data_IF_770729014018
#
_entry.id   IF_770729014018
#
_cell.length_a   1.000
_cell.length_b   1.000
_cell.length_c   1.000
_cell.angle_alpha   90.00
_cell.angle_beta   90.00
_cell.angle_gamma   90.00
#
_symmetry.space_group_name_H-M   'P 1'
#
loop_
_entity.id
_entity.type
_entity.pdbx_description
1 polymer ?
#
# COMPACT_ATOMS: atom_id res chain seq x y z
N UNK A 1 -5.50 -2.00 6.02
CA UNK A 1 -5.98 -1.79 4.51
C UNK A 1 -5.37 -2.80 3.63
N UNK A 2 -6.45 -3.82 2.74
CA UNK A 2 -5.65 -5.12 2.32
C UNK A 2 -5.89 -4.33 0.83
N UNK A 3 -4.72 -4.77 0.09
CA UNK A 3 -4.66 -4.73 -1.33
C UNK A 3 -4.56 -6.29 -1.96
N UNK A 4 -5.57 -6.92 -2.93
CA UNK A 4 -5.70 -8.11 -3.39
C UNK A 4 -4.99 -7.93 -4.56
N UNK A 5 -3.44 -9.13 -4.69
CA UNK A 5 -2.88 -9.16 -5.73
C UNK A 5 -3.82 -9.98 -6.56
N UNK A 6 -3.68 -9.85 -8.39
CA UNK A 6 -4.81 -10.48 -9.12
C UNK A 6 -4.06 -10.35 -10.24
N UNK A 7 -4.60 -11.16 -11.43
CA UNK A 7 -4.20 -11.61 -12.97
C UNK A 7 -4.51 -12.51 -13.56
N UNK A 8 -3.97 -13.05 -14.57
CA UNK A 8 -3.77 -14.44 -15.34
C UNK A 8 -2.81 -15.25 -14.40
N UNK A 9 -3.32 -17.08 -15.13
CA UNK A 9 -2.20 -17.24 -14.40
C UNK A 9 -0.40 -17.02 -15.15
N UNK A 10 0.38 -17.56 -14.51
CA UNK A 10 1.76 -17.05 -15.11
C UNK A 10 2.58 -16.06 -15.44
N UNK A 11 2.00 -14.79 -14.72
CA UNK A 11 1.97 -13.54 -15.08
C UNK A 11 3.43 -12.75 -14.26
N UNK A 12 3.50 -13.54 -13.04
CA UNK A 12 4.26 -13.02 -11.94
C UNK A 12 3.56 -12.35 -11.00
N UNK A 13 2.41 -12.76 -10.73
CA UNK A 13 1.92 -12.86 -8.96
C UNK A 13 2.17 -13.30 -8.07
N UNK A 14 2.83 -14.60 -7.99
CA UNK A 14 3.44 -14.97 -6.37
C UNK A 14 4.82 -14.28 -6.65
N UNK A 15 5.36 -14.42 -7.47
CA UNK A 15 6.85 -13.72 -7.70
C UNK A 15 6.97 -12.30 -7.00
N UNK A 16 6.03 -11.34 -7.45
CA UNK A 16 5.69 -10.32 -6.78
C UNK A 16 5.54 -10.32 -5.18
N UNK A 17 4.67 -10.95 -5.11
CA UNK A 17 4.08 -11.27 -3.74
C UNK A 17 5.21 -12.06 -2.80
N UNK A 18 6.20 -12.65 -3.40
CA UNK A 18 7.55 -13.12 -2.43
C UNK A 18 8.59 -11.99 -2.74
N UNK A 19 8.29 -10.86 -3.28
CA UNK A 19 9.65 -10.16 -3.62
C UNK A 19 8.79 -9.23 -2.38
N UNK A 20 7.67 -8.56 -2.26
CA UNK A 20 6.84 -7.62 -1.41
C UNK A 20 7.30 -8.56 0.33
N UNK A 21 7.03 -9.71 0.54
CA UNK A 21 7.18 -10.53 1.63
C UNK A 21 8.65 -10.36 2.55
N UNK A 22 9.63 -10.27 1.46
CA UNK A 22 10.69 -10.31 2.09
C UNK A 22 10.98 -8.86 2.17
N UNK A 23 10.40 -8.02 1.91
CA UNK A 23 10.36 -6.91 2.88
C UNK A 23 9.57 -6.66 3.75
N UNK A 24 8.57 -7.34 4.22
CA UNK A 24 7.70 -8.21 5.54
C UNK A 24 8.91 -7.38 6.60
N UNK A 25 7.72 -6.72 7.56
CA UNK A 25 8.02 -5.63 8.80
C UNK A 25 7.65 -6.80 10.00
N UNK A 26 8.20 -7.02 10.88
CA UNK A 26 8.15 -7.44 12.46
C UNK A 26 6.52 -6.62 12.90
N UNK A 27 5.46 -7.88 12.51
CA UNK A 27 4.08 -7.54 13.18
C UNK A 27 3.38 -7.00 14.32
N UNK A 28 4.84 -7.26 15.55
CA UNK A 28 4.55 -6.79 16.58
C UNK A 28 4.37 -5.74 17.17
N UNK A 29 4.74 -4.86 16.46
CA UNK A 29 4.75 -3.14 16.49
C UNK A 29 3.05 -3.11 15.83
N UNK A 30 2.51 -3.44 15.26
CA UNK A 30 0.93 -3.69 14.31
C UNK A 30 0.00 -4.30 15.18
N UNK A 31 -0.93 -4.11 16.02
CA UNK A 31 -1.31 -5.05 16.58
C UNK A 31 -3.18 -5.66 15.99
N UNK A 32 -2.84 -4.72 15.00
CA UNK A 32 -4.43 -4.62 13.86
C UNK A 32 -3.77 -5.76 12.88
N UNK A 33 -2.74 -5.90 12.50
CA UNK A 33 -2.03 -6.15 11.70
C UNK A 33 -2.05 -8.01 11.46
N UNK A 34 -2.93 -8.62 10.14
CA UNK A 34 -3.06 -10.18 10.12
C UNK A 34 -1.70 -10.68 9.69
N UNK A 35 -1.73 -12.21 10.87
CA UNK A 35 -1.05 -13.09 10.71
C UNK A 35 -1.30 -14.12 9.51
N UNK A 36 -0.89 -14.21 8.69
CA UNK A 36 -1.61 -15.16 7.37
C UNK A 36 -0.81 -15.25 6.67
N UNK A 37 -0.56 -16.67 6.11
CA UNK A 37 0.86 -16.61 5.06
C UNK A 37 0.68 -16.62 3.79
N UNK A 38 -0.72 -15.94 3.79
CA UNK A 38 -1.22 -15.04 2.05
C UNK A 38 -1.09 -14.00 2.58
N UNK A 39 -1.07 -13.27 3.44
CA UNK A 39 -0.55 -11.95 3.60
C UNK A 39 0.70 -11.36 3.98
N UNK A 40 0.85 -10.20 2.68
CA UNK A 40 2.23 -9.52 3.17
C UNK A 40 2.12 -8.34 4.35
N UNK A 41 2.91 -7.91 5.48
CA UNK A 41 2.69 -6.79 5.80
C UNK A 41 4.09 -6.21 5.47
N UNK A 42 4.02 -4.52 4.32
CA UNK A 42 4.88 -4.53 3.97
C UNK A 42 5.16 -2.66 4.63
N UNK A 43 5.94 -2.40 4.70
CA UNK A 43 6.36 -0.93 5.42
C UNK A 43 5.91 0.22 4.24
N UNK A 44 5.53 1.34 4.04
CA UNK A 44 5.23 2.54 3.46
C UNK A 44 6.35 3.42 3.44
N UNK A 45 7.14 3.67 2.10
CA UNK A 45 8.21 4.57 2.49
C UNK A 45 8.13 5.64 2.90
N UNK A 46 8.19 6.29 3.98
CA UNK A 46 8.12 8.34 4.09
C UNK A 46 9.45 8.21 5.08
N UNK A 47 10.22 8.93 4.01
CA UNK A 47 11.19 9.59 4.69
C UNK A 47 10.94 10.61 5.68
N UNK A 48 9.67 11.51 6.43
CA UNK A 48 9.24 12.56 7.07
C UNK A 48 9.74 11.79 8.10
N UNK A 49 9.37 10.66 8.82
CA UNK A 49 9.66 9.95 9.46
C UNK A 49 10.75 9.86 10.15
N UNK A 50 11.81 9.46 9.48
CA UNK A 50 12.75 9.79 9.92
C UNK A 50 13.32 10.82 10.55
N UNK A 51 13.41 12.14 9.07
CA UNK A 51 13.83 13.30 9.27
C UNK A 51 12.82 14.12 10.53
N UNK A 52 11.16 13.61 11.54
CA UNK A 52 10.91 14.01 12.42
C UNK A 52 11.03 13.22 13.98
N UNK A 53 12.09 12.23 13.54
CA UNK A 53 12.40 11.53 14.62
C UNK A 53 13.98 11.84 15.20
N UNK A 54 14.82 13.00 14.34
CA UNK A 54 16.30 12.97 14.37
C UNK A 54 16.18 14.00 15.75
N UNK A 55 15.13 15.23 15.68
CA UNK A 55 15.47 16.19 16.43
C UNK A 55 14.50 15.93 17.95
N UNK A 56 13.93 15.00 17.40
CA UNK A 56 12.48 14.23 18.99
C UNK A 56 13.42 13.29 19.64
N UNK A 57 14.80 13.03 19.20
CA UNK A 57 15.47 12.02 19.44
C UNK A 57 15.02 11.27 19.95
N UNK A 58 13.53 10.28 19.03
CA UNK A 58 12.91 9.39 19.14
C UNK A 58 13.79 8.10 18.69
N UNK A 59 13.79 6.92 20.46
CA UNK A 59 13.99 6.01 20.57
C UNK A 59 13.87 4.80 19.52
N UNK A 60 12.63 4.97 18.92
CA UNK A 60 11.89 4.20 18.02
C UNK A 60 11.38 5.03 16.77
N UNK A 61 11.58 4.50 15.68
CA UNK A 61 10.47 4.93 14.68
C UNK A 61 9.09 3.99 13.80
N UNK A 62 8.07 4.24 13.86
CA UNK A 62 7.55 2.97 13.52
C UNK A 62 6.51 3.98 12.03
N UNK A 63 6.24 3.30 11.04
CA UNK A 63 6.17 3.56 9.92
C UNK A 63 4.76 3.06 9.43
N UNK A 64 3.58 3.86 8.99
CA UNK A 64 2.56 2.83 8.65
C UNK A 64 3.18 1.55 7.68
N UNK A 65 2.04 0.67 7.24
CA UNK A 65 1.75 -0.25 6.80
C UNK A 65 0.51 -0.79 5.63
N UNK A 66 0.72 -1.19 4.77
CA UNK A 66 -0.41 -1.71 3.91
C UNK A 66 -0.01 -3.37 3.40
N UNK A 67 -0.91 -4.06 3.32
CA UNK A 67 -1.40 -5.14 3.58
C UNK A 67 -1.51 -6.01 2.11
N UNK A 68 -0.66 -6.86 1.32
CA UNK A 68 -1.15 -6.98 -0.11
C UNK A 68 -1.20 -8.92 0.70
N UNK A 69 -2.19 -8.83 -0.44
CA UNK A 69 -3.10 -10.36 -0.14
C UNK A 69 -2.78 -11.38 -1.86
N UNK A 70 -2.11 -12.23 -1.52
CA UNK A 70 -2.09 -13.20 -2.92
C UNK A 70 -3.42 -14.20 -2.99
N UNK A 71 -4.25 -13.70 -3.52
CA UNK A 71 -5.50 -13.89 -3.95
C UNK A 71 -5.51 -14.98 -5.02
N UNK A 72 -4.53 -15.35 -5.37
CA UNK A 72 -4.43 -16.81 -6.63
C UNK A 72 -3.86 -17.97 -5.46
N UNK A 73 -3.30 -17.46 -4.56
CA UNK A 73 -2.30 -18.58 -3.66
C UNK A 73 -3.62 -19.33 -2.63
N UNK A 74 -4.70 -18.36 -2.42
CA UNK A 74 -5.89 -18.93 -1.56
C UNK A 74 -6.44 -19.69 -2.27
N UNK A 75 -6.55 -19.44 -3.59
CA UNK A 75 -6.92 -20.77 -4.49
C UNK A 75 -6.41 -21.76 -5.25
N UNK A 76 -5.69 -23.11 -5.03
CA UNK A 76 -4.93 -23.38 -5.25
C UNK A 76 -5.84 -24.40 -5.34
N UNK A 77 -6.15 -24.77 -7.10
CA UNK A 77 -7.40 -25.83 -8.03
C UNK A 77 -8.16 -25.14 -8.55
N UNK A 78 -7.91 -24.08 -8.44
CA UNK A 78 -8.90 -23.51 -9.82
C UNK A 78 -8.26 -23.24 -11.19
N UNK A 79 -7.12 -23.68 -11.49
CA UNK A 79 -6.58 -23.90 -12.62
C UNK A 79 -7.04 -24.70 -13.21
N UNK A 80 -7.90 -25.76 -13.30
CA UNK A 80 -8.59 -26.78 -13.97
C UNK A 80 -9.94 -26.25 -14.27
N UNK A 81 -9.96 -25.52 -14.80
CA UNK A 81 -11.25 -25.19 -15.92
C UNK A 81 -12.69 -24.46 -15.89
N UNK A 82 -12.71 -24.53 -14.89
CA UNK A 82 -13.99 -23.76 -14.45
C UNK A 82 -14.05 -22.03 -13.72
N UNK A 83 -13.48 -20.82 -14.51
CA UNK A 83 -13.29 -19.98 -14.62
C UNK A 83 -12.92 -18.95 -13.18
N UNK A 84 -12.75 -18.09 -12.95
CA UNK A 84 -12.26 -17.33 -11.69
C UNK A 84 -13.48 -18.08 -10.43
N UNK A 85 -12.73 -18.60 -9.99
CA UNK A 85 -13.81 -19.74 -8.75
C UNK A 85 -14.64 -18.66 -7.85
N UNK A 86 -15.41 -19.12 -7.10
CA UNK A 86 -16.49 -18.16 -6.88
C UNK A 86 -15.68 -17.93 -5.28
N UNK A 87 -14.44 -18.64 -4.46
CA UNK A 87 -13.47 -18.19 -3.60
C UNK A 87 -12.68 -17.21 -3.91
N UNK A 88 -12.25 -16.94 -5.27
CA UNK A 88 -11.44 -15.95 -5.66
C UNK A 88 -12.85 -14.60 -5.46
N UNK A 89 -13.24 -14.46 -5.98
CA UNK A 89 -14.54 -13.36 -5.51
C UNK A 89 -14.92 -13.18 -4.53
N UNK A 90 -14.86 -13.78 -3.65
CA UNK A 90 -15.05 -13.96 -1.97
C UNK A 90 -13.94 -12.65 -1.82
N UNK A 91 -12.63 -13.41 -2.24
CA UNK A 91 -11.32 -12.98 -1.57
C UNK A 91 -10.92 -11.70 -1.69
N UNK A 92 -11.57 -11.22 -3.48
CA UNK A 92 -11.34 -9.79 -4.09
C UNK A 92 -12.37 -9.04 -3.14
N UNK A 93 -13.17 -9.13 -2.76
CA UNK A 93 -14.67 -8.70 -2.00
C UNK A 93 -13.97 -7.89 -0.40
N UNK A 94 -12.92 -8.81 0.28
CA UNK A 94 -12.50 -8.65 1.77
C UNK A 94 -10.96 -7.65 1.26
N UNK A 95 -10.94 -7.36 0.24
CA UNK A 95 -9.95 -6.55 0.07
C UNK A 95 -10.01 -4.55 -0.63
N UNK A 96 -9.80 -3.80 -0.13
CA UNK A 96 -10.26 -2.48 -0.50
C UNK A 96 -9.57 -2.33 -1.93
N UNK A 97 -8.91 -2.50 -2.27
CA UNK A 97 -8.52 -2.12 -3.90
C UNK A 97 -7.49 -3.72 -4.60
N UNK A 98 -7.23 -3.19 -5.92
CA UNK A 98 -6.97 -4.74 -6.53
C UNK A 98 -5.54 -4.21 -7.09
N UNK A 99 -4.21 -4.91 -7.03
CA UNK A 99 -3.44 -4.86 -7.06
C UNK A 99 -3.35 -5.87 -8.65
N UNK A 100 -3.34 -5.26 -10.03
CA UNK A 100 -3.67 -6.23 -11.14
C UNK A 100 -2.57 -6.30 -12.40
N UNK A 101 -1.51 -7.23 -12.06
CA UNK A 101 -0.34 -7.82 -12.30
C UNK A 101 -0.73 -8.52 -14.08
N UNK A 102 -0.45 -7.29 -15.24
CA UNK A 102 -0.89 -8.26 -16.36
C UNK A 102 1.28 -8.77 -17.21
N UNK A 103 1.14 -9.15 -17.53
CA UNK A 103 2.44 -10.14 -18.43
C UNK A 103 2.56 -9.13 -19.57
N UNK A 104 3.48 -8.28 -19.70
CA UNK A 104 3.71 -7.62 -21.18
C UNK A 104 5.03 -8.11 -21.67
N UNK A 105 5.89 -9.46 -21.63
CA UNK A 105 7.10 -9.87 -22.43
C UNK A 105 6.80 -11.21 -22.84
N UNK A 106 7.20 -11.62 -23.84
CA UNK A 106 7.23 -13.11 -24.41
C UNK A 106 8.33 -13.67 -23.61
N UNK A 107 7.95 -15.11 -23.27
CA UNK A 107 8.87 -16.23 -23.19
C UNK A 107 8.30 -17.60 -22.72
N UNK A 108 8.95 -17.88 -23.83
CA UNK A 108 8.80 -19.06 -24.48
C UNK A 108 8.93 -20.24 -23.13
N UNK A 109 9.65 -20.39 -22.35
CA UNK A 109 9.83 -21.34 -21.43
C UNK A 109 8.74 -20.91 -20.31
N UNK A 110 8.06 -20.42 -20.18
CA UNK A 110 6.16 -19.33 -19.52
C UNK A 110 4.85 -19.71 -20.38
N UNK A 111 4.54 -20.83 -20.42
CA UNK A 111 3.02 -20.91 -20.86
C UNK A 111 2.32 -19.45 -20.24
N UNK A 112 1.28 -18.77 -21.32
CA UNK A 112 0.65 -17.91 -21.74
C UNK A 112 -0.84 -18.87 -22.13
N UNK A 113 -1.82 -18.33 -21.01
CA UNK A 113 -3.12 -18.93 -20.97
C UNK A 113 -3.72 -18.42 -22.87
N UNK A 114 -3.49 -18.00 -23.21
CA UNK A 114 -3.75 -17.22 -24.69
C UNK A 114 -2.95 -17.67 -25.81
N UNK A 115 -1.44 -18.61 -25.50
CA UNK A 115 -0.74 -18.82 -26.35
C UNK A 115 0.55 -17.98 -26.49
N UNK A 116 0.11 -16.16 -26.92
CA UNK A 116 1.09 -15.27 -26.64
C UNK A 116 0.33 -13.81 -25.46
N UNK A 117 0.91 -13.46 -25.04
CA UNK A 117 0.80 -12.19 -24.17
C UNK A 117 0.38 -10.43 -24.91
N UNK A 118 -0.82 -10.39 -24.46
CA UNK A 118 -1.60 -9.09 -25.30
C UNK A 118 -2.13 -8.50 -23.62
N UNK A 119 -0.94 -7.48 -23.40
CA UNK A 119 -1.49 -6.89 -21.87
C UNK A 119 -3.08 -6.12 -22.12
N UNK A 120 -3.43 -5.94 -23.08
CA UNK A 120 -4.81 -5.09 -23.18
C UNK A 120 -5.96 -5.95 -23.29
N UNK A 121 -5.32 -7.37 -23.91
CA UNK A 121 -6.31 -8.39 -23.95
C UNK A 121 -7.04 -9.09 -22.49
N UNK A 122 -5.18 -9.12 -22.04
CA UNK A 122 -5.46 -10.12 -20.49
C UNK A 122 -6.06 -9.02 -19.65
N UNK A 123 -5.85 -7.54 -19.93
CA UNK A 123 -6.49 -6.31 -18.56
C UNK A 123 -7.56 -7.11 -18.64
N UNK A 124 -8.42 -6.79 -19.97
CA UNK A 124 -10.24 -6.77 -20.07
C UNK A 124 -10.89 -8.08 -20.28
N UNK A 125 -9.77 -9.34 -19.38
CA UNK A 125 -10.17 -10.48 -19.74
C UNK A 125 -10.66 -10.75 -17.95
N UNK A 126 -10.12 -10.27 -17.19
CA UNK A 126 -9.62 -10.02 -15.93
C UNK A 126 -11.38 -9.02 -15.28
N UNK A 127 -10.93 -8.08 -15.68
CA UNK A 127 -11.91 -6.77 -16.11
C UNK A 127 -13.44 -6.89 -16.24
N UNK A 128 -13.69 -7.97 -17.27
CA UNK A 128 -14.86 -8.73 -17.80
C UNK A 128 -15.12 -9.61 -16.91
N UNK A 129 -14.92 -10.09 -16.43
CA UNK A 129 -15.25 -11.36 -15.31
C UNK A 129 -15.42 -10.67 -14.16
N UNK A 130 -15.09 -9.72 -13.55
CA UNK A 130 -15.34 -8.93 -12.29
C UNK A 130 -16.95 -8.33 -12.61
N UNK A 131 -16.79 -7.55 -13.44
CA UNK A 131 -17.99 -6.81 -14.09
C UNK A 131 -19.34 -7.77 -14.64
N UNK A 132 -19.11 -9.32 -14.95
CA UNK A 132 -20.05 -10.11 -14.99
C UNK A 132 -20.93 -10.70 -13.64
N UNK A 133 -19.18 -11.11 -13.14
CA UNK A 133 -20.09 -11.73 -11.76
C UNK A 133 -20.71 -10.38 -10.59
N UNK A 134 -20.33 -8.71 -11.04
CA UNK A 134 -21.20 -7.90 -10.31
C UNK A 134 -22.30 -7.73 -10.74
N UNK A 135 -22.68 -8.32 -12.13
CA UNK A 135 -24.46 -8.28 -12.92
C UNK A 135 -25.01 -9.57 -12.07
N UNK A 136 -24.38 -10.68 -11.82
CA UNK A 136 -24.63 -11.85 -11.56
C UNK A 136 -25.09 -11.40 -9.31
N UNK A 137 -24.62 -10.80 -9.31
CA UNK A 137 -24.41 -10.46 -7.71
C UNK A 137 -25.91 -9.57 -7.78
N UNK A 138 -26.95 -9.76 -7.08
CA UNK A 138 -27.88 -8.41 -6.62
C UNK A 138 -27.27 -7.15 -5.72
N UNK A 139 -26.11 -7.49 -5.70
CA UNK A 139 -25.27 -6.10 -5.03
C UNK A 139 -25.49 -5.09 -5.28
N UNK A 140 -25.84 -3.80 -4.68
CA UNK A 140 -25.56 -2.65 -5.07
C UNK A 140 -24.23 -2.12 -4.43
N UNK A 141 -23.91 -2.48 -3.75
CA UNK A 141 -22.44 -1.66 -2.75
C UNK A 141 -21.34 -2.90 -2.99
N UNK A 142 -20.78 -2.23 -2.54
CA UNK A 142 -19.20 -3.01 -2.95
C UNK A 142 -18.97 -4.01 -3.98
N UNK A 143 -19.58 -3.71 -5.60
CA UNK A 143 -19.04 -3.90 -6.27
C UNK A 143 -17.31 -4.10 -7.29
N UNK A 144 -17.27 -5.11 -7.53
CA UNK A 144 -15.76 -6.08 -7.66
C UNK A 144 -15.08 -5.02 -8.69
N UNK A 145 -15.71 -4.86 -10.01
CA UNK A 145 -15.40 -4.06 -10.72
C UNK A 145 -14.76 -2.25 -10.72
N UNK A 146 -15.57 -2.34 -9.61
CA UNK A 146 -15.55 -0.23 -8.87
C UNK A 146 -14.52 -0.31 -8.21
N UNK A 147 -13.38 -1.60 -7.68
CA UNK A 147 -12.31 -0.99 -6.80
C UNK A 147 -11.32 -0.34 -7.27
N UNK A 148 -10.88 0.25 -6.24
CA UNK A 148 -9.43 1.20 -6.79
C UNK A 148 -8.76 0.32 -7.16
N UNK A 149 -7.73 0.33 -8.76
CA UNK A 149 -7.26 -0.59 -9.60
C UNK A 149 -5.90 0.09 -9.63
N UNK A 150 -4.42 -0.66 -9.66
CA UNK A 150 -3.35 -0.10 -9.70
C UNK A 150 -2.95 -1.70 -10.68
N UNK A 151 -2.84 -1.19 -11.83
CA UNK A 151 -2.46 -2.02 -12.83
C UNK A 151 -0.55 -2.21 -12.87
N UNK A 152 -0.12 -3.27 -13.48
CA UNK A 152 1.31 -3.66 -13.01
C UNK A 152 1.56 -4.42 -14.43
N UNK A 153 2.71 -3.72 -14.92
CA UNK A 153 3.11 -4.03 -16.58
C UNK A 153 4.18 -4.60 -15.77
N UNK A 154 4.44 -6.64 -15.90
CA UNK A 154 5.69 -7.12 -15.77
C UNK A 154 6.26 -7.22 -16.99
N UNK A 155 7.18 -6.04 -17.23
CA UNK A 155 8.05 -6.17 -18.34
C UNK A 155 9.02 -6.88 -18.69
N UNK A 156 9.14 -7.38 -17.71
CA UNK A 156 10.89 -8.72 -17.43
C UNK A 156 12.18 -7.55 -18.63
N UNK A 157 12.27 -6.57 -17.89
CA UNK A 157 13.31 -5.54 -18.51
C UNK A 157 13.51 -5.06 -20.03
N UNK A 158 11.96 -5.10 -20.71
CA UNK A 158 12.13 -5.52 -22.22
C UNK A 158 11.51 -3.99 -22.47
N UNK A 159 11.74 -3.33 -23.44
CA UNK A 159 11.24 -2.02 -23.90
C UNK A 159 9.98 -2.71 -24.94
N UNK A 160 8.53 -2.48 -23.91
CA UNK A 160 7.88 -2.82 -24.74
C UNK A 160 6.49 -1.82 -24.88
N UNK A 161 5.85 -1.60 -26.49
CA UNK A 161 4.62 -0.74 -25.90
C UNK A 161 3.69 -1.50 -25.09
N UNK A 162 3.38 -0.44 -24.04
CA UNK A 162 2.41 -0.47 -23.21
C UNK A 162 1.15 0.15 -23.62
N UNK A 163 -0.21 -0.64 -23.44
CA UNK A 163 -1.79 0.26 -23.44
C UNK A 163 -1.76 1.69 -22.41
N UNK A 164 -1.78 2.90 -22.76
CA UNK A 164 -2.22 3.63 -21.75
C UNK A 164 -3.48 3.36 -21.24
N UNK A 165 -2.72 3.16 -20.04
CA UNK A 165 -4.15 3.29 -19.06
C UNK A 165 -3.85 3.86 -17.86
N UNK A 166 -5.09 4.22 -16.69
CA UNK A 166 -5.49 5.24 -16.29
C UNK A 166 -4.05 4.17 -14.87
N UNK A 167 -3.55 4.90 -13.94
CA UNK A 167 -3.00 4.10 -12.41
C UNK A 167 -2.58 2.83 -12.74
N UNK A 168 -1.61 3.06 -14.10
CA UNK A 168 -0.60 1.99 -14.36
C UNK A 168 0.86 2.13 -14.14
N UNK A 169 1.55 1.06 -13.88
CA UNK A 169 3.15 1.35 -13.68
C UNK A 169 3.64 -0.27 -14.60
N UNK A 170 5.29 -0.33 -14.98
CA UNK A 170 5.89 -0.99 -15.29
C UNK A 170 6.80 -1.41 -14.63
N UNK A 171 7.06 -2.98 -14.27
CA UNK A 171 8.03 -3.33 -13.31
C UNK A 171 8.32 -4.38 -13.71
N UNK A 172 10.01 -5.01 -13.94
CA UNK A 172 10.16 -6.20 -13.90
C UNK A 172 10.29 -6.97 -12.44
N UNK A 173 9.38 -7.67 -12.74
CA UNK A 173 8.93 -7.88 -11.02
C UNK A 173 9.72 -9.23 -10.90
N UNK A 174 10.81 -10.03 -11.95
CA UNK A 174 11.79 -10.73 -11.94
C UNK A 174 12.95 -10.17 -11.17
N UNK A 175 13.12 -9.37 -11.75
CA UNK A 175 14.64 -8.23 -11.56
C UNK A 175 14.23 -7.97 -9.86
N UNK A 176 13.21 -7.13 -9.37
CA UNK A 176 12.67 -7.33 -8.52
C UNK A 176 12.79 -7.93 -7.30
N UNK A 177 12.54 -9.33 -8.00
CA UNK A 177 12.58 -10.59 -6.78
C UNK A 177 14.12 -10.89 -6.95
N UNK A 178 14.88 -10.91 -7.30
CA UNK A 178 16.38 -11.15 -7.56
C UNK A 178 17.04 -9.71 -6.49
N UNK A 179 16.50 -8.54 -6.73
CA UNK A 179 17.15 -7.52 -5.90
C UNK A 179 16.98 -7.62 -4.64
N UNK A 180 15.93 -8.10 -4.12
CA UNK A 180 15.60 -8.69 -2.44
C UNK A 180 16.13 -9.54 -1.76
N UNK A 181 17.07 -10.24 -3.02
CA UNK A 181 17.71 -11.77 -2.08
C UNK A 181 19.12 -10.18 -2.12
N UNK A 182 19.92 -9.66 -2.58
CA UNK A 182 21.02 -8.87 -2.12
C UNK A 182 20.88 -8.05 -1.34
N UNK A 183 22.49 -7.39 -1.20
CA UNK A 183 22.62 -6.70 0.08
C UNK A 183 22.52 -5.35 -0.49
N UNK A 184 22.61 -4.38 0.71
CA UNK A 184 22.69 -2.96 0.37
C UNK A 184 23.48 -2.50 -0.62
N UNK A 185 24.76 -2.99 -0.22
CA UNK A 185 26.09 -3.09 -0.50
C UNK A 185 26.35 -3.85 -2.20
N UNK A 186 26.05 -4.35 -2.10
CA UNK A 186 25.82 -5.19 -3.85
C UNK A 186 24.56 -4.24 -4.66
N UNK A 187 23.65 -4.21 -3.85
CA UNK A 187 23.05 -3.34 -4.99
C UNK A 187 23.39 -1.40 -5.36
N UNK A 188 23.59 -1.35 -4.22
CA UNK A 188 24.88 0.50 -4.63
C UNK A 188 26.16 -0.11 -5.63
N UNK A 189 26.66 -0.89 -5.72
CA UNK A 189 27.93 -1.17 -6.63
C UNK A 189 27.66 -1.52 -8.09
N UNK A 190 26.50 -2.08 -7.91
CA UNK A 190 25.67 -2.19 -9.01
C UNK A 190 25.09 -1.16 -9.76
N UNK A 191 24.34 -0.35 -8.73
CA UNK A 191 23.63 0.84 -9.16
C UNK A 191 22.46 0.56 -9.07
N UNK A 192 21.84 -0.39 -8.76
CA UNK A 192 20.45 -0.79 -9.15
C UNK A 192 19.67 -0.11 -7.96
N UNK A 193 18.65 0.26 -8.45
CA UNK A 193 17.44 0.49 -7.48
C UNK A 193 16.00 -0.44 -7.43
N UNK A 194 15.65 -0.57 -6.26
CA UNK A 194 14.38 -1.32 -6.07
C UNK A 194 13.03 -0.36 -6.60
N UNK A 195 11.93 -0.42 -7.58
CA UNK A 195 10.67 -0.09 -7.87
C UNK A 195 9.79 -0.32 -7.20
N UNK A 196 10.03 -1.17 -5.80
CA UNK A 196 8.88 -1.78 -5.05
C UNK A 196 8.35 -0.70 -4.37
N UNK A 197 8.98 0.07 -3.79
CA UNK A 197 8.85 1.22 -3.14
C UNK A 197 7.92 2.60 -4.08
N UNK A 198 8.20 2.69 -5.06
CA UNK A 198 7.00 3.11 -5.82
C UNK A 198 6.05 2.21 -5.67
N UNK A 199 6.34 1.15 -6.48
CA UNK A 199 4.49 0.35 -6.13
C UNK A 199 3.70 0.54 -5.23
N UNK A 200 4.83 0.21 -3.96
CA UNK A 200 4.10 0.70 -2.58
C UNK A 200 3.31 2.04 -2.24
N UNK A 201 4.05 2.92 -2.63
CA UNK A 201 3.56 4.43 -3.05
C UNK A 201 2.27 4.59 -3.28
N UNK A 202 2.47 3.83 -4.28
CA UNK A 202 1.35 3.89 -5.85
C UNK A 202 -0.33 2.87 -5.29
N UNK A 203 0.56 2.13 -4.88
CA UNK A 203 -1.23 1.22 -3.97
C UNK A 203 -1.43 2.27 -2.79
N UNK A 204 -0.38 2.68 -1.64
CA UNK A 204 -0.91 4.02 -0.93
C UNK A 204 -2.00 4.63 -1.20
N UNK A 205 -1.00 5.56 -2.56
CA UNK A 205 -1.76 6.53 -3.09
C UNK A 205 -3.40 5.98 -3.45
N UNK A 206 -3.75 5.03 -4.06
CA UNK A 206 -4.59 4.39 -5.00
C UNK A 206 -5.61 4.42 -3.62
N UNK A 207 -5.46 4.13 -2.55
CA UNK A 207 -6.44 3.84 -1.86
C UNK A 207 -7.12 5.29 -0.95
N UNK A 208 -6.94 6.43 -1.65
CA UNK A 208 -6.59 7.48 -0.97
C UNK A 208 -6.72 8.11 0.62
N UNK A 209 -5.46 7.15 0.70
CA UNK A 209 -5.09 7.58 2.19
C UNK A 209 -3.89 8.73 2.21
N UNK A 210 -3.86 9.17 3.47
CA UNK A 210 -2.44 10.20 3.94
C UNK A 210 -1.92 10.18 5.41
N UNK A 211 -1.26 10.42 5.34
CA UNK A 211 -0.10 10.04 6.58
C UNK A 211 -0.28 11.44 7.69
N UNK A 212 -0.58 10.77 8.53
CA UNK A 212 0.15 12.13 10.00
C UNK A 212 0.86 11.21 11.40
N UNK A 213 1.51 12.42 11.54
CA UNK A 213 2.72 11.79 12.57
C UNK A 213 2.37 12.35 14.03
N UNK A 214 2.68 11.33 14.90
CA UNK A 214 3.16 11.80 16.15
C UNK A 214 4.61 11.87 16.56
N UNK A 215 5.09 12.09 16.85
CA UNK A 215 6.86 12.80 17.59
C UNK A 215 7.21 12.97 19.02
N UNK A 216 8.06 12.04 19.93
CA UNK A 216 8.55 12.45 21.14
C UNK A 216 9.44 11.32 21.41
N UNK A 217 9.91 11.36 22.30
CA UNK A 217 11.55 11.02 22.55
C UNK A 217 11.29 9.25 22.74
N UNK A 218 10.40 8.93 23.35
CA UNK A 218 10.00 7.36 23.28
C UNK A 218 9.63 6.83 21.72
N UNK A 219 8.90 7.30 20.99
CA UNK A 219 8.60 7.34 19.86
C UNK A 219 8.46 8.04 19.03
N UNK A 220 8.59 8.17 17.22
CA UNK A 220 7.92 8.67 15.97
C UNK A 220 7.16 7.61 15.77
N UNK A 221 6.06 8.31 15.09
CA UNK A 221 4.95 7.45 14.53
C UNK A 221 4.45 7.69 13.11
N UNK A 222 4.42 6.88 12.26
CA UNK A 222 3.34 7.73 10.97
C UNK A 222 2.38 6.51 11.37
N UNK A 223 0.92 7.76 11.19
CA UNK A 223 -0.40 6.92 10.92
C UNK A 223 -1.25 7.33 10.03
N UNK A 224 -1.91 6.30 9.79
CA UNK A 224 -2.93 5.80 8.19
C UNK A 224 -4.11 6.53 8.37
N UNK A 225 -4.62 7.55 7.67
CA UNK A 225 -6.28 7.46 7.99
C UNK A 225 -6.23 8.03 6.55
N UNK A 226 -8.01 7.72 6.24
CA UNK A 226 -8.47 8.10 4.92
C UNK A 226 -8.26 9.98 5.20
N UNK A 227 -8.33 10.06 2.99
CA UNK A 227 -8.53 11.55 3.04
C UNK A 227 -9.53 12.24 3.43
N UNK A 228 -9.52 13.21 3.63
CA UNK A 228 -10.84 14.15 4.92
C UNK A 228 -11.48 13.36 5.97
N UNK A 229 -10.59 12.77 6.59
CA UNK A 229 -10.52 12.03 8.62
C UNK A 229 -10.34 13.99 9.02
N UNK A 230 -11.67 14.02 10.20
CA UNK A 230 -11.49 14.99 11.28
C UNK A 230 -10.14 14.28 12.22
N UNK A 231 -10.19 15.39 12.49
CA UNK A 231 -9.30 15.61 14.13
C UNK A 231 -9.50 13.94 14.80
N UNK A 232 -10.82 14.56 15.28
CA UNK A 232 -11.07 13.18 16.34
C UNK A 232 -10.82 12.17 15.53
N UNK A 233 -11.37 11.82 14.62
CA UNK A 233 -11.37 10.69 13.76
C UNK A 233 -9.83 9.80 13.73
N UNK A 234 -9.28 11.04 13.05
CA UNK A 234 -7.70 10.66 13.09
C UNK A 234 -7.03 9.91 14.50
N UNK A 235 -7.70 10.19 15.68
CA UNK A 235 -7.19 9.93 16.96
C UNK A 235 -7.52 8.41 16.87
N UNK A 236 -8.95 7.73 16.72
CA UNK A 236 -8.97 6.35 16.62
C UNK A 236 -7.52 5.58 15.97
N UNK A 237 -6.85 6.05 14.88
CA UNK A 237 -6.24 5.58 14.34
C UNK A 237 -4.53 4.81 15.41
N UNK A 238 -4.75 5.90 16.88
CA UNK A 238 -3.82 5.76 17.61
C UNK A 238 -4.50 4.96 18.73
N UNK A 239 -5.90 5.32 19.38
CA UNK A 239 -6.83 4.11 20.20
C UNK A 239 -8.22 4.97 20.59
N UNK A 240 -8.82 3.97 20.50
CA UNK A 240 -10.64 4.35 20.93
C UNK A 240 -10.85 5.72 21.64
N UNK A 241 -9.90 5.56 22.51
CA UNK A 241 -10.11 7.10 23.92
C UNK A 241 -9.76 8.16 22.99
N UNK A 242 -8.55 8.30 22.21
CA UNK A 242 -8.60 9.38 21.46
C UNK A 242 -9.60 9.83 20.74
N UNK A 243 -10.60 9.16 20.23
CA UNK A 243 -11.91 9.29 19.75
C UNK A 243 -12.47 9.93 20.57
N UNK A 244 -12.78 9.21 21.72
CA UNK A 244 -14.03 9.01 22.12
C UNK A 244 -14.10 9.94 23.74
N UNK A 245 -12.57 10.11 24.00
CA UNK A 245 -12.51 11.50 25.09
C UNK A 245 -11.94 12.48 24.10
N UNK A 246 -11.97 12.93 22.86
CA UNK A 246 -11.19 13.84 22.20
C UNK A 246 -11.64 15.85 22.57
N UNK A 247 -10.34 15.86 23.34
CA UNK A 247 -10.66 17.38 23.48
C UNK A 247 -10.25 18.53 22.52
N UNK A 248 -8.79 18.68 22.07
CA UNK A 248 -8.59 19.20 21.20
C UNK A 248 -7.14 18.60 20.13
N UNK A 249 -6.52 18.95 19.62
CA UNK A 249 -5.35 18.72 19.09
C UNK A 249 -4.79 20.01 18.49
N UNK A 250 -3.64 19.81 18.91
CA UNK A 250 -2.34 20.86 18.74
C UNK A 250 -1.39 20.23 17.85
N UNK A 251 -1.27 20.96 16.19
CA UNK A 251 -1.23 20.71 15.12
C UNK A 251 0.30 21.33 14.94
N UNK A 252 1.01 20.97 14.36
CA UNK A 252 1.66 22.08 13.37
C UNK A 252 2.29 20.62 12.03
N UNK A 253 2.57 21.61 10.42
CA UNK A 253 2.92 20.83 9.71
C UNK A 253 4.28 20.14 10.07
N UNK A 254 4.75 18.98 9.36
CA UNK A 254 5.81 18.82 9.53
C UNK A 254 7.62 19.00 8.96
N UNK A 255 6.99 20.34 8.01
CA UNK A 255 8.49 20.93 7.73
C UNK A 255 8.98 21.88 8.65
N UNK A 256 7.48 23.17 9.16
CA UNK A 256 7.71 23.86 10.02
C UNK A 256 8.37 23.28 11.70
N UNK A 257 7.67 21.94 11.71
CA UNK A 257 8.32 21.39 12.67
C UNK A 257 9.49 21.52 12.82
N UNK A 258 10.33 20.59 11.60
CA UNK A 258 11.93 20.70 11.32
C UNK A 258 12.41 22.04 11.10
N UNK A 259 12.09 22.75 10.49
CA UNK A 259 12.67 24.10 10.59
C UNK A 259 12.74 24.88 11.99
N UNK A 260 12.33 24.69 12.86
CA UNK A 260 12.11 25.31 14.30
C UNK A 260 12.86 23.97 14.92
N UNK A 261 12.75 22.63 14.89
CA UNK A 261 13.92 21.33 15.64
C UNK A 261 13.43 21.10 16.99
N UNK A 262 11.93 21.60 17.52
CA UNK A 262 11.37 21.31 18.60
C UNK A 262 10.00 22.12 18.80
N UNK A 263 8.84 20.87 19.64
CA UNK A 263 7.85 21.56 19.87
C UNK A 263 7.33 22.93 20.79
N UNK A 264 8.62 22.72 21.77
CA UNK A 264 8.47 23.67 22.30
C UNK A 264 8.86 24.89 22.25
N UNK A 265 9.69 24.88 20.81
CA UNK A 265 10.46 26.46 20.23
C UNK A 265 8.86 27.01 19.49
N UNK A 266 8.42 25.77 18.24
CA UNK A 266 7.26 25.76 18.00
C UNK A 266 5.99 26.40 18.77
N UNK A 267 5.81 26.28 19.47
CA UNK A 267 4.62 26.37 20.84
C UNK A 267 5.22 28.22 20.71
N UNK A 268 6.66 28.53 21.33
CA UNK A 268 6.97 29.57 21.84
C UNK A 268 6.61 31.01 20.44
N UNK A 269 7.09 30.29 19.20
CA UNK A 269 6.98 31.15 17.79
C UNK A 269 5.63 31.14 17.40
N UNK A 270 4.63 30.56 18.20
CA UNK A 270 3.27 30.56 18.05
C UNK A 270 3.25 29.64 16.37
N UNK A 271 3.49 28.80 16.24
CA UNK A 271 3.75 27.77 14.98
C UNK A 271 2.57 26.73 15.11
N UNK A 272 2.36 26.58 16.26
CA UNK A 272 1.89 24.95 16.72
C UNK A 272 -0.46 25.58 16.47
N UNK A 273 -1.10 25.45 16.06
CA UNK A 273 -1.93 25.26 15.99
C UNK A 273 -3.23 24.56 17.07
N UNK A 274 -3.41 25.12 17.85
CA UNK A 274 -5.06 24.16 18.19
C UNK A 274 -6.10 24.24 17.60
N UNK A 275 -6.34 22.72 17.37
CA UNK A 275 -7.65 22.34 16.18
C UNK A 275 -8.96 21.86 17.15
N UNK A 276 -10.08 21.90 16.72
CA UNK A 276 -11.40 21.26 17.48
C UNK A 276 -11.27 19.82 16.58
N UNK A 277 -12.48 19.29 16.81
CA UNK A 277 -13.23 17.83 16.52
C UNK A 277 -13.61 18.07 14.85
N UNK A 278 -13.65 18.77 14.13
CA UNK A 278 -13.79 19.21 12.49
C UNK A 278 -12.85 19.16 12.19
N UNK A 279 -11.97 19.58 12.69
CA UNK A 279 -10.85 20.35 11.56
C UNK A 279 -10.01 18.61 10.83
N UNK A 280 -10.19 18.83 9.53
CA UNK A 280 -9.85 17.83 8.28
C UNK A 280 -8.15 17.37 8.28
N UNK A 281 -7.84 16.60 8.66
CA UNK A 281 -6.19 16.53 8.67
C UNK A 281 -5.55 16.18 7.68
N UNK A 282 -4.30 16.95 7.77
CA UNK A 282 -3.70 17.25 6.22
C UNK A 282 -2.49 16.13 5.95
N UNK A 283 -2.42 15.26 5.03
CA UNK A 283 -0.83 14.72 4.79
C UNK A 283 0.11 15.36 4.80
N UNK A 284 0.69 15.40 6.34
CA UNK A 284 2.22 15.50 6.48
C UNK A 284 2.28 16.75 8.16
N UNK A 285 0.54 16.61 8.68
CA UNK A 285 0.66 17.19 9.96
C UNK A 285 1.41 16.31 10.90
N UNK A 286 1.80 16.75 11.91
CA UNK A 286 2.48 16.58 13.16
C UNK A 286 1.39 16.43 14.24
N UNK A 287 0.69 16.01 14.75
CA UNK A 287 -0.34 16.18 16.02
C UNK A 287 -0.02 15.42 17.43
N UNK A 288 -0.69 16.38 17.86
CA UNK A 288 -0.53 16.25 19.83
C UNK A 288 -2.11 16.54 20.16
N UNK A 289 -2.57 14.83 20.31
CA UNK A 289 -3.89 14.92 20.57
C UNK A 289 -4.12 14.78 22.34
N UNK A 290 -5.09 15.56 22.85
CA UNK A 290 -5.40 16.14 23.68
C UNK A 290 -6.53 15.50 24.58
N UNK A 291 -6.90 14.35 25.13
CA UNK A 291 -8.45 13.85 25.67
C UNK A 291 -8.18 14.18 27.57
#
# INVERSE_FOLDING_TARGET
MKIGIVGLPNVGKSTLFQALTKKQVDTSNYPFATIDPNIGVVEVPDERLNKLAEPSHSKKTIPTIVEFVDIAGLVKGAAEGEGLGNKFLTHIREVDAICHVVRAFENESIIHVSGHPNPLNDYEIIRTELELKDLDSKETINLLAKKPELIIFNTSGKNVELPSIQNSISIDIGQEYEITNMTKEEQKELGIKSELNELIKAAYKLLNLITFFTTGEDESRAWTIPSGSTAKRAGRAIHSDFEEKFIRADIIFWEKLLEVGSWVKAKEKGLVRTEGKEYIVKDGDVIEFKI
#
